data_IF_775100731761
#
_entry.id   IF_775100731761
#
_cell.length_a   1.000
_cell.length_b   1.000
_cell.length_c   1.000
_cell.angle_alpha   90.00
_cell.angle_beta   90.00
_cell.angle_gamma   90.00
#
_symmetry.space_group_name_H-M   'P 1'
#
loop_
_entity.id
_entity.type
_entity.pdbx_description
1 polymer ?
#
# COMPACT_ATOMS: atom_id res chain seq x y z
N UNK A 1 36.79 27.54 -3.25
CA UNK A 1 35.14 28.79 -4.50
C UNK A 1 33.94 27.17 -4.41
N UNK A 2 33.39 27.35 -3.46
CA UNK A 2 32.03 26.96 -2.81
C UNK A 2 31.33 25.78 -3.51
N UNK A 3 31.50 24.70 -3.16
CA UNK A 3 30.63 23.57 -3.24
C UNK A 3 29.04 24.06 -3.22
N UNK A 4 28.09 24.18 -3.95
CA UNK A 4 26.88 24.33 -3.93
C UNK A 4 26.27 22.96 -4.27
N UNK A 5 25.73 22.79 -2.78
CA UNK A 5 24.94 21.61 -2.55
C UNK A 5 23.69 21.43 -3.13
N UNK A 6 22.79 20.90 -4.00
CA UNK A 6 21.32 21.41 -4.62
C UNK A 6 20.28 20.75 -2.93
N UNK A 7 20.20 22.06 -2.22
CA UNK A 7 18.88 22.26 -1.61
C UNK A 7 18.09 20.90 -1.31
N UNK A 8 18.54 20.92 0.59
CA UNK A 8 17.83 20.12 1.64
C UNK A 8 16.32 20.58 1.53
N UNK A 9 15.18 20.26 0.79
CA UNK A 9 13.97 20.31 1.00
C UNK A 9 13.78 19.47 2.27
N UNK A 10 13.47 20.21 3.86
CA UNK A 10 12.89 18.96 4.51
C UNK A 10 11.39 19.04 4.46
N UNK A 11 11.08 18.53 3.81
CA UNK A 11 9.53 18.06 4.32
C UNK A 11 8.75 18.07 5.74
N UNK A 12 10.00 17.51 6.47
CA UNK A 12 9.47 17.61 7.71
C UNK A 12 9.24 18.81 8.47
N UNK A 13 8.28 18.60 8.85
CA UNK A 13 7.80 20.16 10.10
C UNK A 13 7.94 19.89 11.22
N UNK A 14 8.05 18.93 11.75
CA UNK A 14 8.09 18.86 13.53
C UNK A 14 7.54 17.46 14.02
N UNK A 15 7.30 17.37 15.02
CA UNK A 15 6.50 16.45 16.13
C UNK A 15 5.35 16.83 16.72
N UNK A 16 4.64 15.76 17.18
CA UNK A 16 3.09 16.21 17.77
C UNK A 16 2.98 14.98 18.51
N UNK A 17 1.80 14.58 19.28
CA UNK A 17 1.08 13.54 19.74
C UNK A 17 -0.38 13.82 19.24
N UNK A 18 -0.82 12.45 18.60
CA UNK A 18 -1.85 12.45 18.02
C UNK A 18 -2.68 11.01 18.80
N UNK A 19 -3.77 10.76 19.36
CA UNK A 19 -4.87 9.56 19.26
C UNK A 19 -4.52 8.85 18.73
N UNK A 20 -4.38 7.38 18.47
CA UNK A 20 -4.39 6.34 17.56
C UNK A 20 -5.33 6.52 16.95
N UNK A 21 -6.79 6.24 17.27
CA UNK A 21 -8.00 6.59 16.67
C UNK A 21 -8.01 7.52 15.47
N UNK A 22 -7.23 8.19 15.40
CA UNK A 22 -7.18 9.31 14.39
C UNK A 22 -6.32 9.21 13.22
N UNK A 23 -5.31 7.79 13.33
CA UNK A 23 -4.63 7.74 12.65
C UNK A 23 -5.42 6.51 11.67
N UNK A 24 -5.10 6.70 9.97
CA UNK A 24 -5.47 6.07 9.31
C UNK A 24 -3.84 5.49 8.15
N UNK A 25 -3.77 4.46 7.88
CA UNK A 25 -2.92 3.93 6.78
C UNK A 25 -3.54 3.71 5.67
N UNK A 26 -3.33 4.10 4.53
CA UNK A 26 -4.16 4.44 3.22
C UNK A 26 -2.65 4.20 2.20
N UNK A 27 -1.90 3.83 2.61
CA UNK A 27 -0.46 3.61 1.76
C UNK A 27 0.18 2.33 2.93
N UNK A 28 -0.18 2.02 3.74
CA UNK A 28 0.82 1.04 4.60
C UNK A 28 0.50 -0.27 3.83
N UNK A 29 1.79 -1.19 4.09
CA UNK A 29 1.06 -2.66 3.91
C UNK A 29 0.09 -3.03 4.96
N UNK A 30 -0.39 -4.56 4.61
CA UNK A 30 -0.84 -5.34 5.84
C UNK A 30 -0.02 -5.17 7.02
N UNK A 31 -1.16 -5.49 7.38
CA UNK A 31 -0.45 -6.20 8.94
C UNK A 31 0.67 -7.19 9.20
N UNK A 32 1.52 -7.51 9.30
CA UNK A 32 2.20 -8.90 9.75
C UNK A 32 1.83 -9.23 10.93
N UNK A 33 0.96 -10.21 11.35
CA UNK A 33 0.61 -10.54 12.51
C UNK A 33 1.77 -10.78 13.27
N UNK A 34 3.00 -11.59 12.56
CA UNK A 34 4.01 -11.79 13.57
C UNK A 34 4.40 -10.89 14.24
N UNK A 35 5.05 -9.84 13.31
CA UNK A 35 5.31 -8.41 13.14
C UNK A 35 4.69 -7.70 14.26
N UNK A 36 3.43 -7.70 14.39
CA UNK A 36 2.52 -7.03 15.75
C UNK A 36 2.73 -7.52 16.88
N UNK A 37 2.69 -8.86 17.07
CA UNK A 37 2.78 -9.90 18.10
C UNK A 37 4.28 -10.00 18.66
N UNK A 38 4.95 -9.84 17.79
CA UNK A 38 6.13 -9.41 18.45
C UNK A 38 6.65 -7.98 19.16
N UNK A 39 5.86 -6.58 18.76
CA UNK A 39 5.82 -5.45 18.83
C UNK A 39 4.98 -5.27 20.26
N UNK A 40 3.69 -6.01 20.10
CA UNK A 40 3.14 -6.23 21.47
C UNK A 40 3.29 -6.51 22.59
N UNK A 41 4.05 -7.75 22.27
CA UNK A 41 5.02 -8.44 23.80
C UNK A 41 5.93 -7.09 23.76
N UNK A 42 6.63 -6.58 22.99
CA UNK A 42 7.77 -5.51 23.41
C UNK A 42 7.17 -4.13 24.38
N UNK A 43 5.78 -3.77 23.54
CA UNK A 43 5.29 -2.66 24.31
C UNK A 43 5.00 -2.90 25.73
N UNK A 44 4.09 -4.18 26.18
CA UNK A 44 3.55 -4.94 27.10
C UNK A 44 4.88 -4.27 28.11
N UNK A 45 5.80 -4.62 28.21
CA UNK A 45 7.09 -4.84 29.25
C UNK A 45 7.85 -3.31 29.55
N UNK A 46 7.83 -2.42 28.24
CA UNK A 46 8.58 -1.24 28.07
C UNK A 46 7.88 -0.68 26.68
N UNK A 47 6.98 0.12 27.16
CA UNK A 47 6.59 1.03 25.99
C UNK A 47 6.68 2.61 25.98
N UNK A 48 7.65 3.48 25.06
CA UNK A 48 8.38 4.92 24.99
C UNK A 48 7.70 5.31 23.28
N UNK A 49 5.89 5.65 23.49
CA UNK A 49 5.45 6.24 22.37
C UNK A 49 7.00 7.66 21.58
N UNK A 50 7.78 8.34 22.93
CA UNK A 50 8.05 9.34 22.22
C UNK A 50 9.76 9.09 21.73
N UNK A 51 10.28 7.66 22.36
CA UNK A 51 11.01 7.06 21.33
C UNK A 51 11.08 7.04 19.80
N UNK A 52 12.40 8.01 19.07
CA UNK A 52 12.29 8.09 17.71
C UNK A 52 11.98 6.58 16.27
N UNK A 53 12.28 5.58 17.33
CA UNK A 53 11.95 4.33 16.82
C UNK A 53 10.11 3.66 16.77
N UNK A 54 9.79 4.45 17.61
CA UNK A 54 8.22 4.18 17.83
C UNK A 54 7.66 5.28 17.34
N UNK A 55 7.92 6.28 16.83
CA UNK A 55 7.02 7.53 16.61
C UNK A 55 6.23 7.03 14.91
N UNK A 56 5.48 7.41 14.70
CA UNK A 56 4.55 7.36 13.68
C UNK A 56 4.44 8.59 13.02
N UNK A 57 5.23 7.95 11.49
CA UNK A 57 5.43 9.43 10.23
C UNK A 57 3.66 9.80 9.57
N UNK A 58 3.31 10.60 9.85
CA UNK A 58 2.40 11.48 9.27
C UNK A 58 2.40 11.91 8.03
N UNK A 59 1.46 12.48 7.35
CA UNK A 59 1.32 13.45 6.02
C UNK A 59 0.15 14.48 6.28
N UNK A 60 0.08 15.30 5.54
CA UNK A 60 -0.81 17.07 5.49
C UNK A 60 -0.26 17.20 5.17
N UNK A 61 -1.39 17.90 3.88
CA UNK A 61 -1.70 18.79 3.10
C UNK A 61 -1.33 20.46 3.44
N UNK A 62 -1.15 21.54 2.95
CA UNK A 62 -1.26 22.67 3.53
C UNK A 62 -2.65 22.88 4.13
N UNK A 63 -3.03 22.85 2.96
CA UNK A 63 -5.01 23.16 3.76
C UNK A 63 -5.60 22.30 4.78
N UNK A 64 -5.08 21.05 5.01
CA UNK A 64 -5.45 20.24 6.01
C UNK A 64 -4.76 20.93 7.63
N UNK A 65 -3.27 20.75 6.79
CA UNK A 65 -2.70 21.53 8.33
C UNK A 65 -3.09 23.00 9.03
N UNK A 66 -3.53 23.47 8.04
CA UNK A 66 -4.09 24.86 8.69
C UNK A 66 -5.82 24.23 9.22
N UNK A 67 -6.17 23.66 8.88
CA UNK A 67 -7.44 23.10 9.79
C UNK A 67 -7.01 22.46 10.83
N UNK A 68 -6.21 21.64 10.68
CA UNK A 68 -5.63 20.98 12.39
C UNK A 68 -5.26 21.80 13.32
N UNK A 69 -4.67 22.91 12.67
CA UNK A 69 -4.04 23.81 13.82
C UNK A 69 -5.01 25.18 14.01
N UNK A 70 -6.07 25.61 13.50
CA UNK A 70 -7.11 26.35 13.64
C UNK A 70 -7.86 25.81 14.49
N UNK A 71 -8.13 24.51 14.73
CA UNK A 71 -9.32 23.84 15.61
C UNK A 71 -8.17 23.23 16.89
N UNK A 72 -6.72 23.36 16.95
CA UNK A 72 -6.07 23.29 18.41
C UNK A 72 -5.36 24.29 18.65
N UNK A 73 -6.28 25.42 19.45
CA UNK A 73 -5.91 26.12 20.69
C UNK A 73 -4.61 26.35 21.07
N UNK A 74 -4.00 27.64 20.50
CA UNK A 74 -2.32 27.76 21.23
C UNK A 74 -1.07 26.67 20.80
N UNK A 75 -1.17 25.69 19.87
CA UNK A 75 -0.54 25.27 19.19
C UNK A 75 -0.08 26.11 17.89
N UNK A 76 0.92 26.45 17.84
CA UNK A 76 1.92 27.39 16.38
C UNK A 76 2.79 26.41 15.65
N UNK A 77 3.09 26.93 14.79
CA UNK A 77 3.74 25.96 13.29
C UNK A 77 5.19 26.09 13.86
N UNK A 78 5.68 26.84 14.91
CA UNK A 78 7.15 27.02 16.01
C UNK A 78 7.00 25.71 16.43
N UNK A 79 5.73 25.65 17.21
CA UNK A 79 5.95 24.66 18.70
C UNK A 79 6.19 23.50 17.70
N UNK A 80 5.61 23.12 16.59
CA UNK A 80 5.68 21.72 16.59
C UNK A 80 7.05 21.35 15.73
N UNK A 81 7.91 22.39 15.11
CA UNK A 81 9.50 22.21 14.98
C UNK A 81 10.26 22.66 16.02
N UNK A 82 9.90 22.68 17.08
CA UNK A 82 11.04 22.75 18.39
C UNK A 82 11.48 21.27 18.66
N UNK A 83 10.81 20.19 18.13
CA UNK A 83 11.01 19.14 18.00
C UNK A 83 11.66 18.26 19.60
N UNK A 84 11.23 18.85 20.77
CA UNK A 84 11.30 18.66 22.39
C UNK A 84 10.24 17.90 22.78
N UNK A 85 10.22 16.91 23.60
CA UNK A 85 9.14 16.36 24.34
C UNK A 85 9.29 17.23 25.42
N UNK A 86 7.82 17.86 26.13
CA UNK A 86 6.50 17.32 25.91
C UNK A 86 5.66 17.63 24.36
N UNK A 87 6.01 16.59 23.58
CA UNK A 87 5.32 16.98 21.93
C UNK A 87 4.11 17.69 21.97
N UNK A 88 3.71 18.67 21.57
CA UNK A 88 2.07 19.08 21.30
C UNK A 88 1.46 18.27 21.06
N UNK A 89 0.01 18.89 21.93
CA UNK A 89 -1.06 17.36 21.26
C UNK A 89 -2.25 18.12 20.36
N UNK A 90 -1.88 17.15 19.10
CA UNK A 90 -3.12 17.98 17.81
C UNK A 90 -4.23 17.08 18.05
N UNK A 91 -5.52 17.97 17.91
CA UNK A 91 -7.04 17.20 17.87
C UNK A 91 -7.54 17.51 17.04
N UNK A 92 -7.29 16.62 15.59
CA UNK A 92 -8.02 16.66 14.44
C UNK A 92 -9.20 16.11 14.41
N UNK A 93 -9.69 17.00 13.49
CA UNK A 93 -11.58 16.47 13.60
C UNK A 93 -11.77 15.23 12.92
N UNK A 94 -10.75 15.05 12.04
CA UNK A 94 -10.65 13.91 10.76
C UNK A 94 -9.19 12.63 11.29
N UNK A 95 -9.35 11.79 9.91
CA UNK A 95 -8.37 10.96 10.21
C UNK A 95 -6.97 11.72 9.50
N UNK A 96 -5.76 11.62 10.37
CA UNK A 96 -4.78 11.99 9.31
C UNK A 96 -4.07 10.89 9.10
N UNK A 97 -3.35 10.78 7.64
CA UNK A 97 -2.89 9.82 7.28
C UNK A 97 -1.30 9.76 7.38
N UNK A 98 -1.09 8.41 7.95
CA UNK A 98 0.55 7.95 8.42
C UNK A 98 0.78 6.78 7.12
N UNK A 99 2.18 7.23 6.85
CA UNK A 99 3.03 6.98 5.83
C UNK A 99 3.24 5.38 5.82
N UNK A 100 3.66 5.11 7.48
CA UNK A 100 3.72 3.66 7.50
C UNK A 100 3.69 3.66 8.99
N UNK A 101 4.47 2.51 9.75
CA UNK A 101 4.30 2.17 11.04
C UNK A 101 3.21 1.67 11.70
N UNK A 102 2.51 1.06 10.34
CA UNK A 102 0.90 -0.23 10.45
C UNK A 102 1.22 -1.14 11.77
N UNK A 103 2.22 -1.58 11.95
CA UNK A 103 2.60 -2.88 12.92
C UNK A 103 2.73 -2.37 14.17
N UNK A 104 3.15 -1.11 14.29
CA UNK A 104 3.12 -0.39 15.71
C UNK A 104 2.22 -0.06 15.98
N UNK A 105 1.41 0.58 14.96
CA UNK A 105 -0.17 1.00 15.64
C UNK A 105 -1.04 -0.02 15.87
N UNK A 106 -1.16 -0.83 15.07
CA UNK A 106 -1.77 -2.09 15.61
C UNK A 106 -1.24 -2.92 16.87
N UNK A 107 -0.32 -2.79 17.23
CA UNK A 107 0.56 -3.35 18.42
C UNK A 107 -0.14 -1.89 19.34
N UNK A 108 -0.03 -1.00 19.50
CA UNK A 108 -0.23 -0.14 20.37
C UNK A 108 -1.85 0.25 20.82
N UNK A 109 -2.58 0.02 19.50
CA UNK A 109 -4.22 -0.36 19.47
C UNK A 109 -4.46 -1.50 20.40
N UNK A 110 -4.07 -2.64 20.40
CA UNK A 110 -3.96 -4.01 20.86
C UNK A 110 -3.99 -4.15 22.57
N UNK A 111 -2.66 -3.07 22.94
CA UNK A 111 -2.45 -3.11 24.29
C UNK A 111 -2.81 -1.80 24.91
N UNK A 112 -3.05 -0.41 24.51
CA UNK A 112 -3.44 0.57 25.07
C UNK A 112 -4.97 1.32 24.96
N UNK A 113 -5.38 0.84 23.47
CA UNK A 113 -6.51 1.25 22.83
C UNK A 113 -6.61 2.05 22.09
N UNK A 114 -7.76 3.08 21.44
CA UNK A 114 -7.87 3.84 20.77
C UNK A 114 -7.67 5.31 21.46
N UNK A 115 -7.69 5.55 22.18
CA UNK A 115 -7.39 7.08 23.28
C UNK A 115 -6.00 7.07 23.48
N UNK A 116 -5.29 6.12 23.32
CA UNK A 116 -3.76 6.22 23.55
C UNK A 116 -3.25 7.62 22.79
N UNK A 117 -2.95 8.55 23.64
CA UNK A 117 -1.48 9.61 22.62
C UNK A 117 -0.44 8.98 22.07
N UNK A 118 -0.63 8.97 21.06
CA UNK A 118 0.82 8.55 20.11
C UNK A 118 2.07 9.44 19.44
N UNK A 119 2.94 9.53 19.34
CA UNK A 119 3.87 10.42 18.84
C UNK A 119 4.23 10.43 17.61
N UNK A 120 4.22 11.46 16.46
CA UNK A 120 3.90 11.35 15.54
C UNK A 120 4.90 12.19 14.40
N UNK A 121 5.94 12.34 13.60
CA UNK A 121 6.25 12.91 12.95
C UNK A 121 5.73 13.59 11.87
N UNK A 122 5.73 15.04 11.77
CA UNK A 122 4.66 15.33 10.71
C UNK A 122 5.60 15.83 9.42
N UNK A 123 5.42 15.34 8.49
CA UNK A 123 5.77 15.92 6.78
C UNK A 123 4.54 16.78 6.33
N UNK A 124 4.80 17.50 5.63
CA UNK A 124 4.24 18.47 5.25
C UNK A 124 4.18 18.53 3.40
N UNK A 125 3.27 18.05 2.60
CA UNK A 125 3.14 17.55 1.28
C UNK A 125 2.78 18.30 0.74
N UNK A 126 3.38 19.35 -0.84
CA UNK A 126 2.71 19.73 -1.06
C UNK A 126 1.39 18.99 -2.09
N UNK A 127 0.50 19.75 -2.03
CA UNK A 127 -0.85 19.19 -3.14
C UNK A 127 -0.27 18.16 -4.57
N UNK A 128 -1.06 17.61 -5.02
CA UNK A 128 -0.74 16.64 -6.27
C UNK A 128 0.49 16.20 -6.18
N UNK A 129 1.38 15.85 -4.96
CA UNK A 129 2.87 15.27 -4.79
C UNK A 129 2.16 13.80 -4.21
N UNK A 130 2.78 12.43 -5.12
CA UNK A 130 2.70 11.02 -3.76
C UNK A 130 3.54 11.53 -2.87
N UNK A 131 3.18 11.19 -1.74
CA UNK A 131 3.36 11.35 -0.33
C UNK A 131 4.26 10.31 -0.30
N UNK A 132 3.76 8.64 -0.80
CA UNK A 132 4.73 7.54 -0.80
C UNK A 132 6.36 8.20 -1.24
N UNK A 133 6.12 8.58 -2.41
CA UNK A 133 7.38 8.63 -3.09
C UNK A 133 8.33 9.83 -2.34
N UNK A 134 7.81 11.05 -1.83
CA UNK A 134 8.75 12.12 -1.41
C UNK A 134 8.90 11.54 0.07
N UNK A 135 8.58 10.83 0.60
CA UNK A 135 8.79 10.57 2.34
C UNK A 135 9.99 9.46 2.38
N UNK A 136 9.60 8.65 1.54
CA UNK A 136 9.85 7.21 1.54
C UNK A 136 11.79 7.11 1.55
N UNK A 137 12.03 8.11 0.93
CA UNK A 137 13.58 8.67 0.61
C UNK A 137 14.26 9.32 2.32
N UNK A 138 13.45 9.95 2.93
CA UNK A 138 13.80 10.44 4.14
C UNK A 138 13.76 9.66 5.38
N UNK A 139 12.64 8.23 4.58
CA UNK A 139 12.78 7.36 5.99
C UNK A 139 13.58 6.47 5.60
N UNK A 140 13.64 5.99 4.41
CA UNK A 140 15.00 4.53 4.37
C UNK A 140 16.44 4.70 4.95
N UNK A 141 16.57 6.48 5.77
CA UNK A 141 18.27 6.65 6.32
C UNK A 141 17.79 6.21 7.71
N UNK A 142 15.66 5.98 8.01
CA UNK A 142 15.70 5.55 9.89
C UNK A 142 15.13 3.92 9.83
N UNK A 143 15.23 3.10 8.50
CA UNK A 143 14.26 2.28 8.79
C UNK A 143 14.67 1.48 7.91
N UNK A 144 16.10 0.08 8.54
CA UNK A 144 16.94 -1.23 7.57
C UNK A 144 15.53 -1.99 7.51
N UNK A 145 13.95 -1.95 7.78
CA UNK A 145 13.24 -3.07 7.37
C UNK A 145 12.19 -3.09 6.14
N UNK A 146 12.28 -2.20 5.49
CA UNK A 146 11.73 -1.99 4.06
C UNK A 146 12.15 -3.00 3.26
N UNK A 147 11.10 -3.95 2.93
CA UNK A 147 11.24 -5.23 1.86
C UNK A 147 10.45 -4.47 0.63
N UNK A 148 10.72 -3.55 0.16
CA UNK A 148 9.51 -3.67 -1.23
C UNK A 148 9.28 -4.45 -1.87
N UNK A 149 8.43 -4.38 -2.28
CA UNK A 149 7.64 -5.40 -3.43
C UNK A 149 8.12 -5.03 -4.72
N UNK A 150 7.84 -6.34 -5.83
CA UNK A 150 8.33 -5.81 -7.13
C UNK A 150 6.94 -4.68 -7.99
N UNK A 151 5.52 -5.37 -7.34
CA UNK A 151 4.68 -3.95 -7.49
C UNK A 151 4.57 -2.83 -6.82
N UNK A 152 5.39 -2.88 -6.03
CA UNK A 152 5.41 -1.24 -5.46
C UNK A 152 6.26 -0.93 -5.88
N UNK A 153 7.07 -0.92 -6.29
CA UNK A 153 8.51 -0.41 -6.73
C UNK A 153 7.91 0.11 -8.18
N UNK A 154 7.18 -0.71 -9.10
CA UNK A 154 6.58 -0.65 -10.22
C UNK A 154 6.32 0.61 -10.32
N UNK A 155 5.23 0.55 -9.01
CA UNK A 155 3.99 1.64 -9.10
C UNK A 155 4.56 3.40 -8.99
N UNK A 156 5.87 3.21 -7.94
CA UNK A 156 6.37 4.50 -7.60
C UNK A 156 7.39 4.92 -9.43
N UNK A 157 8.14 3.74 -9.87
CA UNK A 157 8.57 4.33 -11.04
C UNK A 157 7.79 4.80 -11.78
N UNK A 158 6.55 4.01 -11.74
CA UNK A 158 5.56 4.66 -13.26
C UNK A 158 5.15 5.84 -12.89
N UNK A 159 4.95 6.14 -11.34
CA UNK A 159 3.84 7.30 -11.27
C UNK A 159 5.28 8.73 -11.41
N UNK A 160 6.55 8.72 -10.90
CA UNK A 160 7.12 9.44 -10.97
C UNK A 160 8.01 9.53 -12.95
N UNK A 161 8.00 8.36 -13.61
CA UNK A 161 7.87 8.91 -14.77
C UNK A 161 6.14 9.50 -15.77
N UNK A 162 5.58 9.15 -15.25
CA UNK A 162 4.43 10.30 -15.64
C UNK A 162 4.47 11.39 -15.10
N UNK A 163 4.93 11.88 -13.81
CA UNK A 163 4.98 13.11 -13.55
C UNK A 163 6.63 13.57 -13.68
N UNK A 164 7.44 12.98 -14.40
CA UNK A 164 8.66 13.25 -14.97
C UNK A 164 9.30 13.94 -14.19
N UNK A 165 9.72 13.25 -12.84
CA UNK A 165 10.01 12.80 -11.97
C UNK A 165 11.59 12.44 -12.10
N UNK A 166 12.44 12.81 -12.53
CA UNK A 166 13.69 12.00 -13.20
C UNK A 166 14.57 11.55 -12.11
N UNK A 167 14.39 12.33 -10.96
CA UNK A 167 15.30 11.93 -9.75
C UNK A 167 14.71 10.50 -8.98
N UNK A 168 13.32 11.08 -8.63
CA UNK A 168 12.43 10.06 -7.95
C UNK A 168 12.66 9.14 -8.73
N UNK A 169 12.51 8.37 -10.02
CA UNK A 169 12.53 7.48 -10.51
C UNK A 169 13.57 7.12 -10.24
N UNK A 170 14.88 7.59 -10.42
CA UNK A 170 16.15 7.04 -9.93
C UNK A 170 16.64 6.80 -9.19
N UNK A 171 16.13 7.38 -7.66
CA UNK A 171 15.76 6.55 -6.75
C UNK A 171 15.33 5.31 -6.42
N UNK A 172 13.98 4.92 -6.99
CA UNK A 172 13.19 3.70 -7.31
C UNK A 172 13.45 2.72 -7.75
N UNK A 173 14.72 3.14 -8.72
CA UNK A 173 15.73 2.18 -9.30
C UNK A 173 16.45 1.35 -8.55
N UNK A 174 17.00 2.29 -7.69
CA UNK A 174 18.09 1.35 -6.76
C UNK A 174 17.37 0.67 -5.74
N UNK A 175 16.12 0.20 -5.91
CA UNK A 175 15.76 -1.07 -4.90
C UNK A 175 15.32 -2.21 -5.47
N UNK A 176 15.97 -2.75 -6.96
CA UNK A 176 15.91 -3.34 -7.99
C UNK A 176 17.23 -4.13 -7.98
N UNK A 177 17.50 -4.97 -8.69
CA UNK A 177 18.75 -6.18 -8.95
C UNK A 177 18.83 -5.62 -9.96
N UNK A 178 19.98 -5.79 -10.96
CA UNK A 178 20.23 -5.56 -12.27
C UNK A 178 19.39 -6.33 -13.13
N UNK A 179 18.78 -7.66 -12.95
CA UNK A 179 17.71 -8.06 -13.86
C UNK A 179 16.29 -7.44 -14.15
N UNK A 180 16.01 -7.13 -12.64
CA UNK A 180 14.53 -6.48 -12.30
C UNK A 180 14.96 -5.27 -13.19
N UNK A 181 15.65 -4.33 -12.89
CA UNK A 181 16.00 -3.30 -14.29
C UNK A 181 15.88 -3.20 -15.13
N UNK A 182 16.22 -4.33 -16.11
CA UNK A 182 15.86 -4.87 -17.15
C UNK A 182 14.75 -5.32 -17.81
N UNK A 183 14.01 -6.22 -16.91
CA UNK A 183 12.78 -6.43 -16.96
C UNK A 183 11.61 -5.02 -16.95
N UNK A 184 11.79 -4.01 -15.76
CA UNK A 184 10.93 -3.25 -15.70
C UNK A 184 11.13 -2.29 -16.74
N UNK A 185 12.39 -2.11 -17.28
CA UNK A 185 12.40 -0.50 -18.61
C UNK A 185 11.73 -1.38 -20.16
N UNK A 186 11.58 -3.03 -19.78
CA UNK A 186 10.74 -3.64 -21.20
C UNK A 186 9.31 -3.31 -20.82
N UNK A 187 8.91 -3.49 -19.75
CA UNK A 187 7.17 -3.23 -19.57
C UNK A 187 6.96 -1.64 -19.38
N UNK A 188 7.93 -0.54 -19.26
CA UNK A 188 7.63 0.39 -19.38
C UNK A 188 7.61 1.05 -21.27
N UNK A 189 8.71 0.35 -21.74
CA UNK A 189 8.52 0.76 -22.99
C UNK A 189 7.06 0.35 -23.59
N UNK A 190 6.39 -0.86 -22.80
CA UNK A 190 5.22 -1.35 -23.62
C UNK A 190 4.11 -0.07 -23.04
N UNK A 191 3.67 0.86 -23.43
CA UNK A 191 2.38 1.68 -22.97
C UNK A 191 1.13 0.89 -22.37
N UNK A 192 0.78 -0.25 -23.35
CA UNK A 192 -0.17 -1.16 -22.86
C UNK A 192 -0.49 -1.76 -21.38
N UNK A 193 1.00 -2.32 -21.85
CA UNK A 193 1.04 -3.11 -20.52
C UNK A 193 1.54 -2.85 -19.08
N UNK A 194 2.10 -1.47 -19.16
CA UNK A 194 2.35 -0.54 -18.16
C UNK A 194 0.74 0.04 -17.22
N UNK A 195 0.16 0.26 -17.98
CA UNK A 195 -0.46 1.18 -18.18
C UNK A 195 -1.79 0.29 -16.99
N UNK A 196 -1.91 -0.98 -17.75
CA UNK A 196 -2.84 -1.92 -17.47
C UNK A 196 -2.23 -2.60 -16.23
N UNK A 197 -0.97 -2.38 -15.66
CA UNK A 197 0.06 -3.36 -14.77
C UNK A 197 -0.41 -1.80 -14.18
N UNK A 198 -0.20 -0.90 -14.10
CA UNK A 198 -0.44 0.28 -12.99
C UNK A 198 -1.58 0.42 -12.44
N UNK A 199 -2.91 0.07 -13.24
CA UNK A 199 -4.48 0.49 -12.74
C UNK A 199 -4.37 -0.98 -11.95
N UNK A 200 -3.55 -2.30 -11.69
CA UNK A 200 -3.60 -3.53 -10.99
C UNK A 200 -3.42 -3.07 -9.58
N UNK A 201 -2.18 -2.14 -9.69
CA UNK A 201 -1.70 -1.65 -8.21
C UNK A 201 -2.70 -0.58 -7.32
N UNK A 202 -3.82 -0.53 -7.99
CA UNK A 202 -4.64 0.46 -7.13
C UNK A 202 -5.22 -0.32 -5.91
N UNK A 203 -5.06 -1.64 -6.20
CA UNK A 203 -5.36 -2.99 -5.25
C UNK A 203 -4.39 -3.73 -4.44
N UNK A 204 -3.98 -2.99 -2.94
CA UNK A 204 -2.93 -3.29 -2.28
C UNK A 204 -2.40 -4.54 -2.34
N UNK A 205 -3.13 -5.63 -2.09
CA UNK A 205 -3.27 -7.38 -2.32
C UNK A 205 -2.54 -7.46 -3.47
N UNK A 206 -3.00 -7.24 -4.51
CA UNK A 206 -2.25 -7.25 -5.85
C UNK A 206 -0.62 -7.35 -5.96
N UNK A 207 -0.54 -6.32 -5.50
CA UNK A 207 0.72 -5.70 -5.65
C UNK A 207 2.32 -6.70 -5.54
N UNK A 208 1.89 -7.34 -3.92
CA UNK A 208 3.12 -8.80 -3.61
C UNK A 208 2.96 -9.87 -4.43
N UNK A 209 2.02 -10.20 -5.41
CA UNK A 209 2.16 -11.09 -6.50
C UNK A 209 2.75 -10.93 -7.51
N UNK A 210 3.76 -9.37 -7.47
CA UNK A 210 4.65 -9.37 -8.49
C UNK A 210 5.72 -9.65 -8.73
N UNK A 211 6.08 -10.52 -9.93
CA UNK A 211 7.43 -10.98 -9.79
C UNK A 211 8.53 -10.44 -11.18
N UNK A 212 9.11 -9.02 -11.21
CA UNK A 212 9.24 -8.34 -12.12
C UNK A 212 10.48 -10.01 -12.60
N UNK A 213 11.06 -10.61 -11.65
CA UNK A 213 12.17 -11.67 -12.00
C UNK A 213 12.30 -12.35 -12.92
N UNK A 214 10.57 -12.73 -13.44
CA UNK A 214 9.71 -13.81 -14.14
C UNK A 214 9.13 -13.06 -14.90
N UNK A 215 9.02 -11.96 -14.97
CA UNK A 215 8.20 -10.90 -16.45
C UNK A 215 8.87 -11.28 -18.06
N UNK A 216 10.24 -11.16 -17.39
CA UNK A 216 10.81 -11.19 -19.41
C UNK A 216 11.10 -12.91 -19.32
N UNK A 217 10.67 -13.37 -18.66
CA UNK A 217 10.99 -15.10 -19.31
C UNK A 217 9.41 -15.12 -20.12
N UNK A 218 8.11 -14.69 -19.08
CA UNK A 218 6.78 -14.76 -19.92
C UNK A 218 6.71 -13.92 -21.58
N UNK A 219 7.69 -12.76 -21.62
CA UNK A 219 7.39 -11.93 -22.85
C UNK A 219 8.37 -12.27 -23.91
N UNK A 220 9.27 -13.20 -23.52
CA UNK A 220 10.19 -13.51 -24.64
C UNK A 220 9.70 -14.16 -26.02
N UNK A 221 8.60 -14.98 -25.46
CA UNK A 221 8.09 -16.00 -26.29
C UNK A 221 6.33 -16.19 -26.78
N UNK A 222 5.63 -14.23 -26.47
CA UNK A 222 4.61 -15.03 -26.73
C UNK A 222 3.55 -13.76 -27.12
N UNK A 223 2.40 -13.88 -27.84
CA UNK A 223 1.61 -13.02 -28.25
C UNK A 223 1.04 -11.81 -27.24
N UNK A 224 1.25 -10.70 -27.19
CA UNK A 224 0.93 -9.77 -26.48
C UNK A 224 -0.66 -9.62 -25.89
N UNK A 225 -1.38 -9.89 -26.90
CA UNK A 225 -2.83 -9.58 -26.95
C UNK A 225 -3.29 -10.51 -25.64
N UNK A 226 -2.69 -11.87 -25.31
CA UNK A 226 -3.33 -12.48 -24.28
C UNK A 226 -2.50 -12.64 -23.07
N UNK A 227 -1.74 -11.32 -22.87
CA UNK A 227 -1.37 -10.79 -21.83
C UNK A 227 -2.33 -9.90 -21.26
N UNK A 228 -2.44 -8.87 -22.19
CA UNK A 228 -3.51 -8.05 -22.07
C UNK A 228 -4.85 -8.21 -21.45
N UNK A 229 -5.12 -9.41 -22.57
CA UNK A 229 -6.52 -10.09 -22.23
C UNK A 229 -6.68 -10.42 -20.73
N UNK A 230 -5.21 -11.49 -19.87
CA UNK A 230 -5.32 -12.00 -18.40
C UNK A 230 -5.23 -10.54 -18.08
N UNK A 231 -4.47 -9.61 -17.83
CA UNK A 231 -4.41 -8.54 -17.36
C UNK A 231 -5.79 -7.63 -17.07
N UNK A 232 -6.53 -7.59 -18.47
CA UNK A 232 -7.54 -6.76 -17.92
C UNK A 232 -8.85 -7.90 -17.71
N UNK A 233 -8.68 -9.29 -17.35
CA UNK A 233 -9.44 -10.20 -16.79
C UNK A 233 -9.51 -9.71 -15.32
N UNK A 234 -8.55 -9.84 -14.71
CA UNK A 234 -8.24 -9.45 -13.30
C UNK A 234 -8.74 -8.14 -13.15
N UNK A 235 -8.47 -7.03 -13.71
CA UNK A 235 -8.69 -5.91 -13.51
C UNK A 235 -10.20 -5.52 -13.76
N UNK A 236 -10.92 -6.51 -14.17
CA UNK A 236 -12.81 -6.38 -14.65
C UNK A 236 -13.13 -7.32 -13.45
N UNK A 237 -12.26 -8.11 -13.11
CA UNK A 237 -12.65 -8.96 -11.77
C UNK A 237 -12.78 -8.19 -10.66
N UNK A 238 -11.38 -7.75 -10.12
CA UNK A 238 -11.35 -6.83 -9.25
C UNK A 238 -12.34 -5.75 -9.09
N UNK A 239 -12.94 -4.69 -9.91
CA UNK A 239 -13.17 -3.98 -10.46
C UNK A 239 -14.93 -3.91 -9.82
N UNK A 240 -15.49 -5.39 -10.53
CA UNK A 240 -16.65 -5.39 -10.33
C UNK A 240 -16.72 -5.91 -8.89
N UNK A 241 -15.81 -6.57 -7.90
CA UNK A 241 -15.25 -6.63 -6.68
C UNK A 241 -15.90 -5.81 -5.58
N UNK A 242 -14.71 -4.74 -5.91
CA UNK A 242 -14.55 -3.37 -5.21
C UNK A 242 -15.57 -2.58 -5.09
N UNK A 243 -16.69 -2.98 -6.28
CA UNK A 243 -17.92 -1.87 -6.50
C UNK A 243 -17.31 -0.58 -7.73
N UNK A 244 -16.54 -0.70 -7.94
CA UNK A 244 -15.39 0.14 -8.50
C UNK A 244 -15.26 1.37 -7.41
N UNK A 245 -15.15 1.51 -6.01
CA UNK A 245 -15.50 1.98 -4.96
C UNK A 245 -13.66 2.31 -4.70
N UNK A 246 -13.28 3.73 -4.27
CA UNK A 246 -11.93 3.58 -4.29
C UNK A 246 -11.47 3.16 -2.70
N UNK A 247 -12.35 3.58 -1.68
CA UNK A 247 -12.58 3.20 -0.38
C UNK A 247 -12.41 1.35 -0.38
N UNK A 248 -12.80 1.13 -1.23
CA UNK A 248 -12.90 -0.36 -1.66
C UNK A 248 -11.78 -1.19 -2.06
N UNK A 249 -11.64 -0.18 -2.97
CA UNK A 249 -10.27 -0.84 -3.68
C UNK A 249 -9.30 -1.24 -2.86
N UNK A 250 -8.96 0.27 -2.26
CA UNK A 250 -7.87 -0.28 -0.88
C UNK A 250 -8.22 -1.17 -0.27
N UNK A 251 -9.12 -1.36 0.72
CA UNK A 251 -9.45 -2.64 1.32
C UNK A 251 -9.03 -3.84 1.09
N UNK A 252 -8.56 -3.70 -0.40
CA UNK A 252 -8.44 -5.16 -1.18
C UNK A 252 -7.24 -5.48 -1.05
N UNK A 253 -6.92 -6.10 0.27
CA UNK A 253 -5.03 -6.23 1.26
C UNK A 253 -4.94 -7.82 0.72
N UNK A 254 -3.53 -8.15 1.14
CA UNK A 254 -3.38 -9.41 0.60
C UNK A 254 -4.27 -10.82 1.29
N UNK A 255 -4.59 -10.09 2.24
CA UNK A 255 -5.51 -11.61 3.05
C UNK A 255 -6.44 -11.60 2.42
N UNK A 256 -7.38 -10.35 1.62
CA UNK A 256 -8.48 -10.71 0.95
C UNK A 256 -8.24 -11.45 -0.76
N UNK A 257 -7.17 -10.75 -1.16
CA UNK A 257 -6.72 -11.17 -2.34
C UNK A 257 -6.52 -12.92 -2.07
N UNK A 258 -5.48 -12.83 -0.80
CA UNK A 258 -4.95 -14.52 -1.08
C UNK A 258 -6.50 -15.35 -0.72
N UNK A 259 -7.21 -15.07 0.21
CA UNK A 259 -8.26 -15.82 0.32
C UNK A 259 -9.43 -16.13 -0.64
N UNK A 260 -9.51 -14.92 -1.60
CA UNK A 260 -10.41 -15.04 -2.32
C UNK A 260 -10.33 -15.52 -4.03
N UNK A 261 -8.52 -15.30 -4.23
CA UNK A 261 -7.75 -16.18 -5.29
C UNK A 261 -8.45 -17.56 -5.89
N UNK A 262 -8.34 -18.13 -6.59
CA UNK A 262 -9.25 -19.03 -7.30
C UNK A 262 -10.20 -19.69 -6.06
N UNK A 263 -10.83 -18.73 -6.17
CA UNK A 263 -12.62 -18.71 -5.59
C UNK A 263 -13.55 -18.60 -6.93
N UNK A 264 -14.59 -19.28 -6.79
CA UNK A 264 -16.15 -19.74 -7.86
C UNK A 264 -17.15 -19.31 -7.24
N UNK A 265 -17.50 -18.42 -6.58
CA UNK A 265 -18.19 -18.11 -5.33
C UNK A 265 -19.96 -18.53 -6.04
N UNK A 266 -19.82 -18.28 -7.52
CA UNK A 266 -21.09 -18.21 -8.20
C UNK A 266 -21.24 -19.88 -8.95
N UNK A 267 -20.66 -20.20 -8.93
CA UNK A 267 -20.41 -22.04 -9.38
C UNK A 267 -20.34 -22.76 -8.58
N UNK A 268 -19.52 -22.41 -7.05
CA UNK A 268 -19.35 -23.82 -6.29
C UNK A 268 -20.27 -23.23 -5.16
N UNK A 269 -20.66 -24.25 -4.66
CA UNK A 269 -21.54 -23.91 -2.91
C UNK A 269 -20.15 -23.70 -1.81
N UNK A 270 -19.30 -25.22 -2.17
CA UNK A 270 -18.65 -24.39 -0.84
C UNK A 270 -17.55 -23.02 -0.95
N UNK A 271 -17.35 -22.92 -2.01
CA UNK A 271 -16.71 -21.20 -1.98
C UNK A 271 -17.45 -20.26 -1.99
N UNK A 272 -18.98 -20.22 -2.37
CA UNK A 272 -19.99 -19.56 -1.71
C UNK A 272 -19.97 -19.41 -0.28
N UNK A 273 -20.26 -20.66 0.31
CA UNK A 273 -19.71 -20.52 1.43
C UNK A 273 -18.84 -19.96 2.29
N UNK A 274 -17.66 -20.53 2.00
CA UNK A 274 -16.40 -19.97 2.55
C UNK A 274 -16.63 -18.48 2.04
N UNK A 275 -16.65 -17.09 1.55
CA UNK A 275 -16.54 -16.34 1.16
C UNK A 275 -17.65 -15.31 2.21
N UNK A 276 -19.12 -15.99 2.52
CA UNK A 276 -19.79 -15.68 3.32
C UNK A 276 -19.59 -15.75 4.92
N UNK A 277 -18.41 -17.22 5.13
CA UNK A 277 -17.79 -17.12 6.55
C UNK A 277 -16.84 -15.92 6.53
N UNK A 278 -15.86 -15.92 5.77
CA UNK A 278 -14.70 -14.65 5.54
C UNK A 278 -15.45 -13.15 5.80
N UNK A 279 -16.77 -13.13 4.81
CA UNK A 279 -17.16 -11.40 4.94
C UNK A 279 -17.40 -11.46 6.87
N UNK A 280 -18.39 -12.20 7.03
CA UNK A 280 -18.84 -12.42 8.22
C UNK A 280 -17.84 -12.17 9.55
N UNK A 281 -16.77 -13.19 9.16
CA UNK A 281 -15.64 -12.82 9.82
C UNK A 281 -14.70 -11.87 10.69
N UNK A 282 -14.97 -10.67 9.28
CA UNK A 282 -14.17 -9.73 8.94
C UNK A 282 -12.69 -9.66 8.31
N UNK A 283 -12.33 -10.94 8.22
CA UNK A 283 -11.55 -10.92 7.10
C UNK A 283 -11.42 -10.57 5.84
N UNK A 284 -12.22 -10.28 5.41
CA UNK A 284 -12.21 -9.78 4.10
C UNK A 284 -12.65 -8.15 4.19
N UNK A 285 -11.62 -7.34 3.20
CA UNK A 285 -12.05 -5.76 3.26
C UNK A 285 -12.25 -5.57 4.64
N UNK A 286 -10.83 -6.37 5.61
CA UNK A 286 -11.02 -5.56 7.44
C UNK A 286 -11.13 -4.07 8.02
N UNK A 287 -10.76 -2.80 6.87
CA UNK A 287 -10.79 -1.87 6.63
C UNK A 287 -12.41 -1.47 6.95
N UNK A 288 -13.12 -1.70 5.91
CA UNK A 288 -14.48 -1.51 5.28
C UNK A 288 -15.65 -1.74 6.73
N UNK A 289 -15.74 -1.12 7.82
CA UNK A 289 -16.82 -1.01 8.59
C UNK A 289 -18.38 -0.85 8.45
N UNK A 290 -18.78 -0.16 7.32
CA UNK A 290 -20.13 0.41 6.90
C UNK A 290 -21.13 -1.14 6.33
N UNK A 291 -21.85 -1.44 7.29
CA UNK A 291 -22.44 -2.54 7.32
C UNK A 291 -23.11 -2.73 5.68
N UNK A 292 -23.76 -1.75 5.56
CA UNK A 292 -23.98 -1.73 4.29
C UNK A 292 -23.71 -2.10 2.84
N UNK A 293 -22.47 -1.08 2.57
CA UNK A 293 -21.49 -1.45 2.15
C UNK A 293 -20.50 -2.74 2.19
N UNK A 294 -20.39 -3.57 3.21
CA UNK A 294 -20.21 -4.87 3.29
C UNK A 294 -21.13 -5.69 2.59
N UNK A 295 -22.17 -5.52 2.68
CA UNK A 295 -23.42 -5.83 2.33
C UNK A 295 -23.73 -6.22 0.98
N UNK A 296 -22.99 -5.16 0.01
CA UNK A 296 -23.11 -5.05 -0.99
C UNK A 296 -21.79 -5.52 -1.60
N UNK A 297 -20.62 -5.93 -1.18
CA UNK A 297 -19.46 -6.17 -1.89
C UNK A 297 -19.62 -7.69 -1.61
N UNK A 298 -20.50 -8.72 -0.51
CA UNK A 298 -20.89 -9.87 -0.32
C UNK A 298 -21.74 -10.16 -1.59
N UNK A 299 -22.91 -9.38 -1.70
CA UNK A 299 -23.70 -9.82 -2.73
C UNK A 299 -22.91 -10.04 -3.90
N UNK A 300 -22.10 -8.54 -4.17
CA UNK A 300 -21.23 -8.85 -5.91
C UNK A 300 -20.54 -9.87 -5.38
N UNK A 301 -19.13 -10.29 -4.93
CA UNK A 301 -18.31 -11.24 -4.47
C UNK A 301 -19.68 -12.81 -4.73
N UNK A 302 -20.36 -12.71 -4.10
CA UNK A 302 -21.22 -13.88 -4.63
C UNK A 302 -21.65 -14.37 -6.18
N UNK A 303 -21.84 -12.93 -6.81
CA UNK A 303 -22.29 -13.14 -7.90
C UNK A 303 -20.87 -13.88 -9.01
N UNK A 304 -19.61 -13.36 -8.47
CA UNK A 304 -18.79 -13.99 -9.35
C UNK A 304 -18.56 -15.66 -9.69
N UNK A 305 -18.74 -15.26 -11.78
CA UNK A 305 -19.00 -16.61 -12.27
C UNK A 305 -17.94 -17.04 -13.05
N UNK A 306 -16.72 -16.72 -12.63
CA UNK A 306 -15.40 -16.83 -12.86
C UNK A 306 -14.49 -17.52 -11.93
N UNK A 307 -13.82 -17.74 -12.30
CA UNK A 307 -12.65 -18.56 -10.85
C UNK A 307 -11.85 -16.70 -10.68
N UNK A 308 -12.06 -16.09 -9.47
CA UNK A 308 -11.18 -14.61 -9.27
C UNK A 308 -9.52 -14.83 -9.45
N UNK A 309 -9.23 -14.11 -10.28
CA UNK A 309 -7.93 -14.13 -10.94
C UNK A 309 -6.86 -13.10 -10.18
N UNK A 310 -5.65 -13.45 -9.82
CA UNK A 310 -4.79 -12.46 -9.01
C UNK A 310 -3.53 -12.39 -10.39
N UNK A 311 -2.62 -11.26 -9.57
CA UNK A 311 -1.23 -11.92 -10.61
C UNK A 311 -0.29 -12.50 -10.29
N UNK A 312 -0.48 -13.37 -9.39
CA UNK A 312 0.16 -15.03 -8.55
C UNK A 312 -0.79 -15.95 -9.93
N UNK A 313 -1.87 -16.00 -9.84
CA UNK A 313 -2.26 -17.05 -10.90
C UNK A 313 -2.15 -16.52 -12.27
N UNK A 314 -1.87 -15.37 -12.36
CA UNK A 314 -1.30 -14.73 -13.93
C UNK A 314 0.28 -15.51 -14.09
N UNK A 315 1.17 -15.53 -12.86
CA UNK A 315 2.01 -16.04 -13.49
C UNK A 315 2.11 -17.64 -13.24
N UNK A 316 1.20 -18.19 -12.59
CA UNK A 316 1.02 -19.70 -12.77
C UNK A 316 0.69 -20.25 -13.98
N UNK A 317 -0.74 -19.54 -14.95
CA UNK A 317 -1.41 -19.71 -16.17
C UNK A 317 -0.11 -20.06 -17.18
N UNK A 318 0.86 -18.50 -16.75
CA UNK A 318 2.09 -18.34 -18.04
C UNK A 318 2.95 -19.39 -17.69
N UNK A 319 3.61 -20.45 -16.77
CA UNK A 319 4.02 -21.25 -16.48
C UNK A 319 3.48 -22.35 -17.18
N UNK A 320 2.37 -22.80 -16.60
CA UNK A 320 1.29 -23.86 -17.66
C UNK A 320 1.63 -23.78 -18.87
N UNK A 321 1.36 -22.52 -20.00
CA UNK A 321 1.30 -22.63 -21.60
C UNK A 321 2.77 -22.67 -21.94
N UNK A 322 3.91 -22.23 -21.30
CA UNK A 322 5.35 -22.96 -21.83
C UNK A 322 5.09 -24.46 -21.70
N UNK A 323 5.12 -25.12 -20.72
CA UNK A 323 5.01 -26.43 -21.18
C UNK A 323 4.05 -27.05 -22.09
N UNK A 324 3.29 -27.10 -22.29
CA UNK A 324 2.23 -27.49 -23.45
C UNK A 324 2.95 -26.47 -24.41
N UNK A 325 3.03 -25.63 -24.83
CA UNK A 325 3.93 -25.33 -26.40
C UNK A 325 4.88 -25.83 -26.75
N UNK A 326 5.61 -26.29 -25.24
CA UNK A 326 6.91 -27.15 -25.98
C UNK A 326 6.38 -28.81 -26.49
N UNK A 327 5.61 -28.88 -25.97
CA UNK A 327 4.83 -30.30 -26.22
C UNK A 327 4.17 -30.32 -27.97
N UNK A 328 3.81 -29.20 -28.32
CA UNK A 328 3.22 -28.89 -29.91
C UNK A 328 4.27 -28.91 -31.04
N UNK A 329 5.53 -28.87 -30.21
CA UNK A 329 6.57 -28.89 -31.48
C UNK A 329 7.68 -29.92 -31.43
N UNK A 330 7.11 -30.89 -31.80
CA UNK A 330 7.79 -32.70 -32.55
C UNK A 330 7.42 -33.02 -33.50
#
# INVERSE_FOLDING_TARGET
>A
MESTTPFKESYELGYAQIQLRNLTFPFARDKELAAVDCLAAIFKERCDPDAMENQIPVFVSPSELALILTQTPGIELETLAHGQSPFPRLKPTGNVRCLHGRQRYEAAMRNFGPEKWWSVRIFRIPEGSDPEILLLRHIDQSSHQMKLSDGDVFRHVFACRRMRQRENENYWHLHLSKDKKGALKRILEDEVMSELLYELTDYPGLRNGWQLGNIDKHFADRCPEEIYNYLRHIKETWRKITLNNPDVRMAADNETVKELTLLCPSASYADNDKVRLLMRSGKLFGSISDSHLRGQIEQQLLGIGVVIPSIETFHGNMKQCKKYGNQGRL
#
